data_IF_980208182832
#
_entry.id   IF_980208182832
#
_cell.length_a   1.000
_cell.length_b   1.000
_cell.length_c   1.000
_cell.angle_alpha   90.00
_cell.angle_beta   90.00
_cell.angle_gamma   90.00
#
_symmetry.space_group_name_H-M   'P 1'
#
loop_
_entity.id
_entity.type
_entity.pdbx_description
1 polymer ?
#
# COMPACT_ATOMS: atom_id res chain seq x y z
N UNK A 1 3.24 -23.52 -10.28
CA UNK A 1 4.69 -22.97 -11.19
C UNK A 1 4.51 -21.36 -10.20
N UNK A 2 5.54 -21.15 -9.63
CA UNK A 2 5.68 -19.48 -8.83
C UNK A 2 5.87 -18.66 -10.28
N UNK A 3 5.60 -18.03 -11.18
CA UNK A 3 5.70 -16.94 -12.39
C UNK A 3 6.15 -16.55 -11.22
N UNK A 4 7.46 -15.95 -11.25
CA UNK A 4 8.34 -14.89 -11.14
C UNK A 4 7.95 -13.94 -12.19
N UNK A 5 7.48 -12.95 -12.14
CA UNK A 5 7.48 -11.73 -12.57
C UNK A 5 9.10 -11.08 -13.01
N UNK A 6 9.23 -10.70 -14.08
CA UNK A 6 10.28 -9.77 -14.53
C UNK A 6 10.33 -8.50 -13.39
N UNK A 7 11.47 -7.72 -13.07
CA UNK A 7 11.49 -6.77 -12.17
C UNK A 7 11.14 -5.76 -12.76
N UNK A 8 10.20 -4.86 -12.29
CA UNK A 8 9.67 -3.60 -13.26
C UNK A 8 10.65 -2.52 -12.81
N UNK A 9 11.24 -2.08 -13.48
CA UNK A 9 11.92 -0.92 -13.45
C UNK A 9 11.23 0.70 -12.57
N UNK A 10 12.21 0.73 -11.63
CA UNK A 10 10.81 1.79 -10.52
C UNK A 10 10.79 3.55 -11.25
N UNK A 11 9.44 3.75 -11.25
CA UNK A 11 9.31 5.04 -12.19
C UNK A 11 10.28 6.33 -11.58
N UNK A 12 10.43 6.95 -12.57
CA UNK A 12 11.31 8.19 -12.19
C UNK A 12 10.37 8.93 -11.20
N UNK A 13 10.60 8.93 -10.11
CA UNK A 13 9.66 10.04 -9.40
C UNK A 13 9.91 11.36 -9.10
N UNK A 14 11.18 11.77 -10.17
CA UNK A 14 11.35 13.26 -10.14
C UNK A 14 10.59 13.83 -11.00
N UNK A 15 10.01 13.20 -12.11
CA UNK A 15 9.80 13.53 -12.95
C UNK A 15 7.85 13.75 -12.33
N UNK A 16 7.49 12.96 -11.51
CA UNK A 16 6.61 13.56 -10.47
C UNK A 16 6.67 14.94 -9.60
N UNK A 17 7.74 14.94 -8.99
CA UNK A 17 8.31 16.26 -7.72
C UNK A 17 8.30 17.45 -9.02
N UNK A 18 8.65 17.12 -10.41
CA UNK A 18 8.62 18.55 -11.06
C UNK A 18 7.06 19.44 -11.19
N UNK A 19 5.88 18.60 -10.67
CA UNK A 19 4.13 18.85 -10.69
C UNK A 19 4.12 18.86 -9.65
N UNK A 20 4.46 18.14 -8.14
CA UNK A 20 4.18 18.02 -7.10
C UNK A 20 5.34 17.92 -6.09
N UNK A 21 6.08 19.29 -5.52
CA UNK A 21 7.68 19.37 -5.00
C UNK A 21 7.53 18.75 -3.39
N UNK A 22 6.17 18.36 -3.04
CA UNK A 22 5.92 17.73 -1.83
C UNK A 22 5.19 16.00 -2.31
N UNK A 23 5.14 16.02 -3.14
CA UNK A 23 5.42 14.26 -3.74
C UNK A 23 6.05 13.38 -3.05
N UNK A 24 5.92 12.95 -1.55
CA UNK A 24 6.88 11.15 -1.47
C UNK A 24 6.61 10.20 -1.61
N UNK A 25 7.19 9.38 -2.28
CA UNK A 25 7.10 8.07 -3.04
C UNK A 25 6.54 7.08 -1.65
N UNK A 26 7.23 7.28 -0.56
CA UNK A 26 6.93 6.43 0.89
C UNK A 26 5.75 6.69 1.08
N UNK A 27 4.90 8.27 1.36
CA UNK A 27 4.03 8.30 1.68
C UNK A 27 2.92 7.88 0.59
N UNK A 28 2.89 8.05 -0.66
CA UNK A 28 2.32 7.70 -1.87
C UNK A 28 1.66 6.42 -1.68
N UNK A 29 2.63 5.67 -1.32
CA UNK A 29 2.60 3.74 -1.42
C UNK A 29 1.75 3.55 -0.22
N UNK A 30 2.17 4.38 0.87
CA UNK A 30 0.97 3.88 2.07
C UNK A 30 -0.03 4.36 2.07
N UNK A 31 -0.11 5.39 1.48
CA UNK A 31 -1.73 5.74 0.81
C UNK A 31 -2.54 4.51 0.09
N UNK A 32 -1.42 4.21 -0.96
CA UNK A 32 -2.07 3.56 -1.83
C UNK A 32 -2.51 1.68 -0.82
N UNK A 33 -1.68 1.48 0.01
CA UNK A 33 -1.73 0.45 0.45
C UNK A 33 -3.17 0.79 1.70
N UNK A 34 -3.17 1.35 1.97
CA UNK A 34 -4.52 1.90 2.88
C UNK A 34 -5.28 2.12 2.27
N UNK A 35 -5.25 2.73 0.85
CA UNK A 35 -6.59 2.84 0.51
C UNK A 35 -7.49 1.67 -0.35
N UNK A 36 -6.32 0.62 -0.56
CA UNK A 36 -6.86 -0.74 -1.42
C UNK A 36 -7.36 -1.92 -0.11
N UNK A 37 -6.69 -1.55 0.55
CA UNK A 37 -7.40 -2.23 1.90
C UNK A 37 -8.48 -1.85 2.40
N UNK A 38 -8.83 -0.49 2.61
CA UNK A 38 -10.17 0.19 2.94
C UNK A 38 -11.26 0.11 1.99
N UNK A 39 -11.26 0.48 0.83
CA UNK A 39 -11.74 -0.08 -0.05
C UNK A 39 -12.47 -1.33 -0.59
N UNK A 40 -11.51 -2.33 0.39
CA UNK A 40 -11.98 -3.63 -0.34
C UNK A 40 -12.74 -4.20 0.94
N UNK A 41 -12.29 -3.62 2.47
CA UNK A 41 -13.63 -3.85 3.18
C UNK A 41 -14.63 -3.19 3.10
N UNK A 42 -14.52 -2.00 2.50
CA UNK A 42 -15.84 -1.17 2.37
C UNK A 42 -16.74 -1.81 1.44
N UNK A 43 -16.38 -2.65 -0.06
CA UNK A 43 -17.17 -3.17 -0.83
C UNK A 43 -17.72 -4.60 -0.13
N UNK A 44 -17.08 -5.12 1.33
CA UNK A 44 -18.03 -6.23 1.90
C UNK A 44 -18.97 -5.91 2.35
N UNK A 45 -18.83 -4.67 2.97
CA UNK A 45 -19.84 -3.97 4.01
C UNK A 45 -20.77 -3.30 3.10
N UNK A 46 -20.56 -2.91 1.90
CA UNK A 46 -21.43 -1.34 1.20
C UNK A 46 -21.59 -0.97 1.51
N UNK A 47 -20.05 -0.23 2.47
CA UNK A 47 -19.98 1.09 2.70
C UNK A 47 -19.08 1.98 1.58
N UNK A 48 -19.10 1.54 0.63
CA UNK A 48 -18.16 2.53 -0.83
C UNK A 48 -18.15 3.61 -0.55
N UNK A 49 -19.54 4.32 0.07
CA UNK A 49 -19.69 5.68 -0.01
C UNK A 49 -19.08 6.79 0.56
N UNK A 50 -18.04 5.79 1.72
CA UNK A 50 -17.50 5.94 2.49
C UNK A 50 -15.53 6.84 2.06
N UNK A 51 -16.10 6.49 0.78
CA UNK A 51 -14.65 6.29 -0.04
C UNK A 51 -14.77 7.65 -1.38
N UNK A 52 -16.13 7.88 -1.92
CA UNK A 52 -16.59 8.79 -2.59
C UNK A 52 -15.72 9.46 -3.33
N UNK A 53 -15.45 10.50 -1.98
CA UNK A 53 -14.19 11.68 -2.63
C UNK A 53 -12.62 11.37 -3.51
N UNK A 54 -12.90 9.73 -3.65
CA UNK A 54 -11.45 8.98 -3.67
C UNK A 54 -11.72 8.31 -4.69
N UNK A 55 -13.15 7.97 -5.42
CA UNK A 55 -13.61 7.01 -6.60
C UNK A 55 -14.30 7.83 -7.49
N UNK A 56 -13.93 7.78 -8.98
CA UNK A 56 -14.89 7.83 -9.92
C UNK A 56 -15.80 6.74 -10.20
N UNK A 57 -17.47 7.24 -10.47
CA UNK A 57 -18.15 6.96 -10.52
C UNK A 57 -18.23 5.32 -11.57
N UNK A 58 -17.11 5.22 -12.39
CA UNK A 58 -16.99 3.96 -12.87
C UNK A 58 -15.78 3.08 -12.13
N UNK A 59 -15.53 3.62 -11.16
CA UNK A 59 -14.68 2.80 -9.83
C UNK A 59 -15.50 2.32 -8.83
N UNK A 60 -16.05 3.26 -8.67
CA UNK A 60 -17.54 2.86 -7.67
C UNK A 60 -18.43 1.19 -8.17
N UNK A 61 -18.91 1.63 -9.48
CA UNK A 61 -19.49 0.39 -10.29
C UNK A 61 -18.62 -1.00 -10.22
N UNK A 62 -17.78 -0.33 -11.23
CA UNK A 62 -16.03 -2.21 -10.79
C UNK A 62 -16.44 -2.59 -9.60
N UNK A 63 -16.01 -1.63 -8.53
CA UNK A 63 -16.42 -2.29 -7.25
C UNK A 63 -17.43 -2.85 -6.89
N UNK A 64 -18.13 -2.28 -6.70
CA UNK A 64 -19.61 -3.11 -6.54
C UNK A 64 -20.33 -3.98 -7.52
N UNK A 65 -19.78 -3.89 -8.54
CA UNK A 65 -19.70 -5.27 -9.17
C UNK A 65 -19.12 -6.63 -8.51
N UNK A 66 -17.49 -6.54 -8.21
CA UNK A 66 -16.77 -7.11 -7.51
C UNK A 66 -17.26 -7.37 -6.00
N UNK A 67 -17.95 -6.80 -5.69
CA UNK A 67 -18.67 -6.74 -4.16
C UNK A 67 -19.72 -7.53 -4.20
N UNK A 68 -20.51 -7.34 -5.35
CA UNK A 68 -22.26 -8.18 -5.67
C UNK A 68 -22.57 -9.48 -5.17
N UNK A 69 -21.41 -10.53 -4.90
CA UNK A 69 -21.75 -12.05 -4.16
C UNK A 69 -21.10 -12.09 -2.77
N UNK A 70 -20.81 -11.05 -2.09
CA UNK A 70 -19.72 -10.72 -0.76
C UNK A 70 -20.95 -10.25 0.05
N UNK A 71 -20.42 -10.72 1.47
CA UNK A 71 -21.39 -10.02 2.59
C UNK A 71 -20.18 -9.59 3.22
N UNK A 72 -18.90 -10.00 3.61
CA UNK A 72 -17.92 -9.14 3.91
C UNK A 72 -16.10 -9.61 3.45
N UNK A 73 -15.52 -8.62 4.05
CA UNK A 73 -14.36 -8.51 3.20
C UNK A 73 -13.19 -8.19 4.44
N UNK A 74 -12.28 -9.08 4.82
CA UNK A 74 -11.31 -8.87 5.72
C UNK A 74 -10.22 -9.45 6.00
N UNK A 75 -9.08 -9.00 6.62
CA UNK A 75 -7.72 -9.77 6.40
C UNK A 75 -7.03 -8.98 5.15
N UNK A 76 -7.18 -7.91 4.58
CA UNK A 76 -6.81 -7.46 3.40
C UNK A 76 -5.01 -7.20 3.69
N UNK A 77 -4.81 -8.24 3.30
CA UNK A 77 -3.03 -8.14 3.11
C UNK A 77 -2.57 -7.39 1.26
N UNK A 78 -1.69 -6.46 1.60
CA UNK A 78 -0.98 -6.11 0.14
C UNK A 78 0.43 -6.94 0.41
N UNK A 79 1.02 -7.76 -0.60
CA UNK A 79 2.18 -8.45 -0.19
C UNK A 79 3.10 -7.69 -0.99
N UNK A 80 3.03 -7.55 -2.31
CA UNK A 80 3.60 -6.48 -3.31
C UNK A 80 2.75 -5.13 -4.23
N UNK A 81 3.25 -3.84 -4.80
CA UNK A 81 2.43 -2.60 -4.96
C UNK A 81 3.76 -2.37 -6.22
N UNK A 82 3.55 -2.64 -7.20
CA UNK A 82 4.36 -1.82 -8.39
C UNK A 82 3.19 -0.54 -8.87
N UNK A 83 4.04 0.68 -9.21
CA UNK A 83 3.71 2.01 -9.29
C UNK A 83 4.23 1.69 -11.10
N UNK A 84 3.76 2.58 -11.65
CA UNK A 84 4.38 2.71 -12.76
C UNK A 84 3.06 4.19 -13.56
N UNK A 85 3.98 4.89 -13.91
CA UNK A 85 3.47 6.51 -14.13
C UNK A 85 3.20 6.78 -15.74
N UNK A 86 1.78 6.28 -15.95
CA UNK A 86 0.97 6.17 -17.09
C UNK A 86 0.69 7.17 -17.93
N UNK A 87 0.70 8.42 -17.34
CA UNK A 87 0.58 9.27 -18.26
C UNK A 87 1.07 10.83 -17.31
N UNK A 88 1.73 11.35 -18.25
CA UNK A 88 2.23 12.64 -17.85
C UNK A 88 1.35 13.76 -18.11
N UNK A 89 1.15 14.77 -18.01
CA UNK A 89 0.30 16.30 -18.16
C UNK A 89 1.16 16.49 -19.68
N UNK A 90 0.68 16.73 -20.65
CA UNK A 90 1.09 17.18 -22.18
C UNK A 90 0.08 18.13 -22.58
N UNK A 91 0.57 18.98 -23.46
CA UNK A 91 -0.78 20.03 -23.92
C UNK A 91 -2.18 19.58 -24.16
N UNK A 92 -3.12 20.28 -22.45
CA UNK A 92 -4.04 20.25 -22.68
C UNK A 92 -4.64 19.08 -21.99
N UNK A 93 -4.18 18.63 -21.09
CA UNK A 93 -4.01 17.24 -20.14
C UNK A 93 -3.49 17.72 -18.72
N UNK A 94 -4.27 18.16 -17.81
CA UNK A 94 -4.00 18.82 -16.84
C UNK A 94 -3.80 17.53 -15.87
N UNK A 95 -3.89 16.44 -16.08
CA UNK A 95 -3.96 15.35 -14.64
C UNK A 95 -2.68 14.36 -15.43
N UNK A 96 -2.18 13.99 -13.94
CA UNK A 96 -1.03 13.25 -13.99
C UNK A 96 -1.76 11.71 -13.70
N UNK A 97 -1.60 10.54 -14.50
CA UNK A 97 -2.60 8.91 -14.29
C UNK A 97 -1.21 8.05 -13.90
N UNK A 98 -1.30 7.44 -13.10
CA UNK A 98 -0.40 6.17 -12.72
C UNK A 98 -1.20 4.41 -12.35
N UNK A 99 -0.04 3.40 -13.01
CA UNK A 99 -0.88 2.43 -12.82
C UNK A 99 -0.73 1.76 -11.71
N UNK A 100 -1.48 1.63 -10.84
CA UNK A 100 -0.60 0.67 -9.59
C UNK A 100 -1.20 -0.76 -9.90
N UNK A 101 0.09 -1.97 -9.60
CA UNK A 101 -0.65 -3.38 -9.82
C UNK A 101 -0.30 -3.81 -8.72
N UNK A 102 -1.34 -4.47 -7.82
CA UNK A 102 -1.12 -5.04 -6.56
C UNK A 102 -1.32 -6.56 -6.65
N UNK A 103 -0.66 -6.84 -5.91
CA UNK A 103 -0.47 -8.64 -5.53
C UNK A 103 -1.16 -8.69 -3.83
N UNK A 104 -2.06 -9.15 -3.61
CA UNK A 104 -2.56 -8.89 -2.70
C UNK A 104 -3.46 -10.42 -2.24
N UNK A 105 -3.57 -10.00 -0.93
CA UNK A 105 -4.86 -11.20 0.04
C UNK A 105 -5.58 -10.68 1.02
N UNK A 106 -7.06 -11.69 0.71
CA UNK A 106 -8.26 -11.14 1.73
C UNK A 106 -8.61 -12.29 2.21
N UNK A 107 -9.71 -11.93 2.60
CA UNK A 107 -10.81 -13.07 3.26
C UNK A 107 -12.05 -12.21 2.34
N UNK A 108 -12.74 -13.11 1.90
CA UNK A 108 -13.95 -13.01 1.70
C UNK A 108 -15.20 -13.79 2.00
N UNK A 109 -16.26 -13.61 2.58
CA UNK A 109 -17.43 -14.16 3.32
C UNK A 109 -18.63 -13.97 2.07
N UNK A 110 -18.63 -15.30 1.38
CA UNK A 110 -19.82 -15.34 0.30
C UNK A 110 -20.95 -15.13 0.85
N UNK A 111 -22.07 -14.38 0.39
CA UNK A 111 -23.35 -14.38 1.11
C UNK A 111 -24.26 -15.55 1.11
N UNK A 112 -24.04 -16.10 -0.34
CA UNK A 112 -24.43 -17.59 -0.58
C UNK A 112 -24.51 -18.54 0.59
N UNK A 113 -23.08 -18.76 1.03
CA UNK A 113 -22.18 -19.90 1.27
C UNK A 113 -22.09 -19.22 3.07
N UNK A 114 -21.91 -18.01 3.07
CA UNK A 114 -21.60 -17.51 4.63
C UNK A 114 -20.50 -18.57 5.29
N UNK A 115 -19.55 -18.27 4.83
CA UNK A 115 -18.24 -18.86 4.20
C UNK A 115 -17.11 -17.96 4.04
N UNK A 116 -16.46 -18.02 4.97
CA UNK A 116 -15.01 -17.13 4.52
C UNK A 116 -13.84 -18.01 3.80
N UNK A 117 -13.39 -17.20 2.69
CA UNK A 117 -12.83 -17.61 2.24
C UNK A 117 -11.45 -16.92 1.71
N UNK A 118 -10.05 -17.89 1.46
CA UNK A 118 -8.81 -17.18 1.44
C UNK A 118 -9.24 -16.66 -0.01
N UNK A 119 -9.04 -16.01 -0.54
CA UNK A 119 -8.73 -14.83 -2.05
C UNK A 119 -7.26 -14.31 -2.07
N UNK A 120 -6.56 -15.09 -3.03
CA UNK A 120 -5.64 -14.25 -3.57
C UNK A 120 -6.09 -13.80 -4.64
N UNK A 121 -5.62 -12.53 -5.12
CA UNK A 121 -5.95 -11.26 -6.53
C UNK A 121 -4.28 -10.92 -6.63
N UNK A 122 -4.45 -10.81 -8.00
CA UNK A 122 -3.42 -9.47 -8.88
C UNK A 122 -4.68 -8.43 -9.27
N UNK A 123 -4.36 -7.10 -8.91
CA UNK A 123 -5.17 -6.30 -9.37
C UNK A 123 -4.23 -5.16 -9.88
N UNK A 124 -4.75 -4.56 -10.74
CA UNK A 124 -4.78 -3.21 -11.89
C UNK A 124 -5.32 -2.60 -11.40
N UNK A 125 -4.93 -1.12 -10.91
CA UNK A 125 -6.09 0.50 -10.50
C UNK A 125 -5.17 1.37 -11.47
N UNK A 126 -5.78 2.51 -11.95
CA UNK A 126 -5.57 3.85 -12.37
C UNK A 126 -5.97 4.56 -11.56
N UNK A 127 -5.26 5.38 -11.41
CA UNK A 127 -5.42 6.56 -10.57
C UNK A 127 -4.69 8.27 -10.87
N UNK A 128 -5.92 8.95 -11.04
CA UNK A 128 -5.72 10.43 -11.36
C UNK A 128 -5.69 11.27 -10.35
N UNK A 129 -5.03 12.12 -10.69
CA UNK A 129 -4.72 13.61 -9.86
C UNK A 129 -4.43 14.85 -10.85
N UNK A 130 -4.76 15.95 -10.28
CA UNK A 130 -4.79 16.92 -11.30
C UNK A 130 -3.11 17.47 -11.05
N UNK A 131 -2.33 17.77 -12.34
CA UNK A 131 -0.95 17.83 -11.89
C UNK A 131 -0.92 19.54 -10.96
N UNK A 132 0.43 19.92 -10.17
CA UNK A 132 0.76 21.16 -9.65
C UNK A 132 -0.46 21.46 -8.69
N UNK A 133 -1.07 20.32 -8.07
CA UNK A 133 -1.77 20.08 -6.89
C UNK A 133 -0.48 19.67 -5.67
N UNK A 134 0.00 20.22 -4.56
CA UNK A 134 0.80 19.40 -3.99
C UNK A 134 -0.03 18.67 -2.87
N UNK A 135 1.12 17.12 -2.98
CA UNK A 135 0.73 16.45 -1.90
C UNK A 135 0.11 16.97 -0.65
N UNK A 136 -0.98 16.61 0.03
CA UNK A 136 -0.84 17.05 1.73
C UNK A 136 -0.05 16.17 2.36
N UNK A 137 0.05 16.89 3.84
CA UNK A 137 1.00 17.07 4.75
C UNK A 137 0.62 15.07 5.18
N UNK A 138 2.26 14.47 5.87
CA UNK A 138 1.95 13.30 6.32
C UNK A 138 0.91 12.90 7.24
N UNK A 139 0.34 13.22 8.18
CA UNK A 139 -1.17 13.46 9.04
C UNK A 139 -2.05 13.14 8.30
N UNK A 140 -1.88 13.89 7.11
CA UNK A 140 -3.54 13.63 6.08
C UNK A 140 -3.53 13.19 5.31
N UNK A 141 -2.33 12.46 4.72
CA UNK A 141 -2.53 11.70 3.43
C UNK A 141 -3.14 10.42 3.08
N UNK A 142 -3.12 9.80 4.69
CA UNK A 142 -3.95 8.50 4.67
C UNK A 142 -4.59 8.71 6.11
N UNK A 143 -5.26 9.63 6.23
CA UNK A 143 -6.33 9.99 7.18
C UNK A 143 -7.76 9.22 7.01
N UNK A 144 -7.93 9.63 5.66
CA UNK A 144 -9.58 9.38 4.80
C UNK A 144 -10.44 10.48 5.31
N UNK A 145 -10.30 11.37 5.50
CA UNK A 145 -10.76 12.54 5.54
C UNK A 145 -11.56 13.58 5.14
N UNK A 146 -12.45 14.41 4.86
CA UNK A 146 -12.89 15.32 4.45
C UNK A 146 -11.71 15.73 3.87
N UNK A 147 -11.36 15.96 2.40
CA UNK A 147 -10.16 16.70 1.88
C UNK A 147 -10.32 18.18 1.80
N UNK A 148 -11.69 18.64 1.78
CA UNK A 148 -11.90 20.31 2.10
C UNK A 148 -11.45 20.93 3.57
N UNK A 149 -12.48 19.92 4.66
CA UNK A 149 -12.69 20.69 6.07
C UNK A 149 -11.63 19.79 7.12
N UNK A 150 -11.60 18.57 6.57
CA UNK A 150 -10.15 17.81 7.51
C UNK A 150 -11.63 17.23 8.76
N UNK A 151 -12.54 17.06 8.48
CA UNK A 151 -13.33 16.37 9.61
C UNK A 151 -13.46 15.10 9.04
N UNK A 152 -13.61 14.09 9.73
CA UNK A 152 -13.63 12.53 9.61
C UNK A 152 -15.06 12.24 8.61
N UNK A 153 -14.79 11.76 7.31
CA UNK A 153 -15.61 11.61 6.58
C UNK A 153 -16.47 10.39 6.23
N UNK A 154 -17.47 11.48 6.59
CA UNK A 154 -18.86 10.38 6.86
C UNK A 154 -19.80 11.12 5.74
N UNK A 155 -20.07 10.93 4.71
CA UNK A 155 -21.12 11.35 3.46
C UNK A 155 -22.31 10.82 3.92
N UNK A 156 -23.43 11.90 3.52
CA UNK A 156 -24.67 11.72 2.80
C UNK A 156 -24.71 11.09 1.85
N UNK A 157 -26.17 10.36 1.69
CA UNK A 157 -26.53 9.78 0.38
C UNK A 157 -25.91 10.23 -1.22
N UNK A 158 -26.39 11.99 -0.76
CA UNK A 158 -25.70 12.64 -2.44
C UNK A 158 -24.30 12.49 -2.09
N UNK A 159 -23.56 12.28 -1.53
CA UNK A 159 -22.01 12.26 -1.31
C UNK A 159 -21.57 13.65 -0.68
N UNK A 160 -22.64 14.18 -0.38
CA UNK A 160 -22.25 15.59 0.80
C UNK A 160 -21.45 15.68 1.93
N UNK A 161 -20.05 16.19 2.42
CA UNK A 161 -19.52 16.29 3.49
C UNK A 161 -20.72 16.80 4.36
N UNK A 162 -21.44 15.63 5.50
CA UNK A 162 -22.39 16.39 6.81
C UNK A 162 -21.73 17.45 7.68
N UNK A 163 -20.44 17.49 7.54
CA UNK A 163 -20.16 18.51 8.31
C UNK A 163 -19.93 20.11 7.92
N UNK A 164 -19.24 19.88 6.51
CA UNK A 164 -19.01 21.21 5.46
C UNK A 164 -20.34 21.47 4.44
N UNK A 165 -20.78 20.78 4.05
CA UNK A 165 -21.75 20.78 3.43
C UNK A 165 -21.62 20.52 2.02
N UNK A 166 -20.12 20.20 1.42
CA UNK A 166 -19.54 20.11 0.38
C UNK A 166 -19.43 18.62 -0.65
N UNK A 167 -20.08 18.74 -1.36
CA UNK A 167 -18.94 17.60 -2.67
C UNK A 167 -17.96 17.89 -2.91
N UNK A 168 -16.66 16.94 -3.14
CA UNK A 168 -15.31 17.20 -3.71
C UNK A 168 -15.45 16.55 -5.01
N UNK A 169 -14.97 17.00 -6.15
CA UNK A 169 -14.87 16.08 -7.38
C UNK A 169 -13.40 15.61 -6.74
N UNK A 170 -13.55 14.06 -7.11
CA UNK A 170 -12.25 13.26 -6.81
C UNK A 170 -11.25 13.19 -7.67
N UNK A 171 -9.82 13.58 -7.45
CA UNK A 171 -8.82 14.30 -8.66
C UNK A 171 -8.22 15.32 -8.00
N UNK A 172 -9.00 16.73 -7.43
CA UNK A 172 -8.75 18.23 -7.33
C UNK A 172 -7.74 17.91 -6.65
N UNK A 173 -7.82 17.38 -5.35
CA UNK A 173 -7.13 17.75 -4.33
C UNK A 173 -5.97 16.43 -3.68
N UNK A 174 -6.63 15.70 -3.63
CA UNK A 174 -5.97 13.93 -3.62
C UNK A 174 -6.25 13.40 -4.95
N UNK A 175 -5.18 12.33 -4.72
CA UNK A 175 -5.35 10.91 -5.79
C UNK A 175 -6.94 10.46 -5.54
N UNK A 176 -7.48 10.25 -7.22
CA UNK A 176 -8.75 9.34 -7.43
C UNK A 176 -8.31 8.43 -8.28
N UNK A 177 -9.07 7.24 -7.60
CA UNK A 177 -8.98 5.80 -8.71
C UNK A 177 -10.26 5.78 -9.33
N UNK A 178 -9.74 6.09 -10.70
CA UNK A 178 -10.18 6.10 -12.08
C UNK A 178 -11.34 4.63 -12.09
N UNK A 179 -10.40 3.71 -12.19
CA UNK A 179 -10.97 2.63 -12.92
C UNK A 179 -9.99 1.46 -11.81
N UNK A 180 -10.80 0.53 -11.89
CA UNK A 180 -9.84 -0.95 -11.13
C UNK A 180 -10.16 -1.93 -12.11
N UNK A 181 -9.34 -3.47 -11.75
CA UNK A 181 -9.65 -4.43 -12.96
C UNK A 181 -9.34 -5.81 -12.06
N UNK A 182 -10.00 -6.47 -11.81
CA UNK A 182 -9.21 -8.35 -11.12
C UNK A 182 -8.43 -8.68 -12.41
N UNK A 183 -7.35 -9.12 -12.99
CA UNK A 183 -6.58 -9.49 -13.54
C UNK A 183 -6.28 -11.02 -13.19
N UNK A 184 -6.16 -11.59 -11.65
CA UNK A 184 -6.21 -12.38 -11.51
C UNK A 184 -6.72 -12.86 -10.16
N UNK A 185 -7.76 -14.13 -9.81
CA UNK A 185 -7.98 -14.34 -8.68
C UNK A 185 -7.98 -15.46 -8.62
N UNK A 186 -7.72 -16.05 -6.94
CA UNK A 186 -7.66 -17.48 -6.82
C UNK A 186 -8.17 -17.36 -5.24
N UNK A 187 -8.99 -18.85 -5.31
CA UNK A 187 -9.50 -19.26 -3.80
C UNK A 187 -8.24 -20.04 -3.55
N UNK A 188 -7.53 -19.71 -2.12
CA UNK A 188 -6.29 -20.10 -1.91
C UNK A 188 -6.46 -21.28 -0.46
N UNK A 189 -6.28 -22.12 -0.54
CA UNK A 189 -6.02 -23.26 0.61
C UNK A 189 -5.47 -22.61 2.30
N UNK A 190 -5.56 -22.97 3.30
CA UNK A 190 -4.84 -22.19 4.53
C UNK A 190 -3.35 -21.81 3.81
N UNK A 191 -3.10 -20.66 4.54
CA UNK A 191 -1.90 -20.53 4.22
C UNK A 191 -0.99 -20.98 5.13
N UNK A 192 0.24 -21.01 4.84
CA UNK A 192 1.36 -21.58 6.12
C UNK A 192 1.42 -23.26 5.86
N UNK A 193 0.55 -23.86 5.12
CA UNK A 193 0.17 -25.64 4.76
C UNK A 193 1.62 -26.35 4.68
N UNK A 194 2.54 -25.53 4.11
CA UNK A 194 3.50 -26.46 3.80
C UNK A 194 4.76 -25.46 3.78
N UNK A 195 5.98 -26.43 3.89
CA UNK A 195 7.18 -25.50 4.01
C UNK A 195 8.06 -25.12 2.31
N UNK A 196 7.59 -24.11 1.90
CA UNK A 196 8.32 -23.96 0.85
C UNK A 196 9.76 -23.30 0.59
N UNK A 197 10.41 -23.77 -0.16
CA UNK A 197 12.25 -23.74 -0.30
C UNK A 197 11.81 -22.15 -0.67
N UNK A 198 12.90 -21.26 -0.23
CA UNK A 198 12.84 -19.85 -0.32
C UNK A 198 13.27 -19.58 -1.52
N UNK A 199 13.18 -18.96 -2.39
CA UNK A 199 13.29 -18.85 -3.92
C UNK A 199 14.10 -17.08 -4.38
N UNK A 200 15.68 -17.72 -4.51
CA UNK A 200 16.11 -16.41 -4.80
C UNK A 200 17.25 -15.49 -4.01
N UNK A 201 17.45 -16.87 -2.89
CA UNK A 201 18.16 -16.67 -1.82
C UNK A 201 19.88 -16.06 -2.46
N UNK A 202 19.78 -17.31 -3.96
CA UNK A 202 21.38 -17.61 -4.38
C UNK A 202 21.33 -16.45 -5.19
N UNK A 203 20.47 -15.42 -5.83
CA UNK A 203 20.70 -14.35 -6.55
C UNK A 203 21.83 -13.17 -6.16
N UNK A 204 22.54 -12.86 -6.79
CA UNK A 204 23.82 -12.04 -6.37
C UNK A 204 23.00 -10.45 -6.14
N UNK A 205 23.98 -10.10 -5.09
CA UNK A 205 23.50 -9.07 -4.85
C UNK A 205 23.88 -7.70 -5.60
N UNK A 206 22.98 -6.97 -6.40
CA UNK A 206 22.75 -5.85 -6.95
C UNK A 206 23.41 -4.54 -6.30
N UNK A 207 23.89 -4.21 -6.75
CA UNK A 207 24.68 -2.56 -5.94
C UNK A 207 24.82 -1.35 -7.17
N UNK A 208 24.10 -0.61 -6.81
CA UNK A 208 24.07 0.73 -7.59
C UNK A 208 25.57 1.16 -7.88
N UNK A 209 25.86 1.53 -8.68
CA UNK A 209 27.17 1.24 -9.36
C UNK A 209 27.12 3.11 -8.76
N UNK A 210 26.42 4.25 -8.24
CA UNK A 210 26.62 5.56 -7.77
C UNK A 210 26.50 5.92 -6.37
N UNK A 211 26.61 4.39 -5.44
CA UNK A 211 26.00 4.35 -4.43
C UNK A 211 27.25 5.47 -3.67
N UNK A 212 28.77 5.11 -3.67
CA UNK A 212 29.40 5.57 -2.61
C UNK A 212 29.70 7.35 -3.08
N UNK A 213 29.04 7.54 -4.23
CA UNK A 213 28.96 9.24 -4.72
C UNK A 213 27.84 9.52 -4.28
N UNK A 214 27.18 9.42 -4.32
CA UNK A 214 25.93 9.41 -3.73
C UNK A 214 26.00 9.39 -1.98
N UNK A 215 26.76 8.62 -1.27
CA UNK A 215 26.74 8.53 -0.01
C UNK A 215 28.13 9.75 0.27
N UNK A 216 28.87 9.88 -0.51
CA UNK A 216 29.97 11.33 0.15
C UNK A 216 28.78 12.39 -0.54
N UNK A 217 28.24 12.61 -1.31
CA UNK A 217 27.25 13.89 -1.51
C UNK A 217 26.55 13.70 -0.42
N UNK A 218 26.06 12.90 0.04
CA UNK A 218 24.75 12.79 1.38
C UNK A 218 25.76 13.27 2.60
N UNK A 219 27.03 12.97 2.74
CA UNK A 219 27.39 13.07 3.96
C UNK A 219 27.74 14.55 3.70
N UNK A 220 28.34 15.45 2.78
CA UNK A 220 28.52 16.47 2.46
C UNK A 220 27.21 17.57 2.94
N UNK A 221 26.38 17.23 2.18
CA UNK A 221 24.82 17.93 2.34
C UNK A 221 24.43 17.94 4.19
N UNK A 222 25.27 17.19 4.53
CA UNK A 222 24.44 16.58 6.34
C UNK A 222 25.60 16.83 6.66
N UNK A 223 26.59 17.87 7.39
CA UNK A 223 27.92 17.60 7.71
C UNK A 223 28.23 17.48 9.28
N UNK A 224 26.82 18.00 10.30
CA UNK A 224 26.60 17.59 11.61
C UNK A 224 26.11 16.20 11.92
N UNK A 225 25.66 15.20 10.34
CA UNK A 225 25.10 13.75 10.53
C UNK A 225 26.56 13.14 10.65
N UNK A 226 26.56 12.01 11.93
CA UNK A 226 27.41 11.11 12.23
C UNK A 226 26.71 9.53 11.75
N UNK A 227 27.27 9.71 10.42
CA UNK A 227 27.01 8.15 9.35
C UNK A 227 27.13 7.21 9.67
N UNK A 228 28.24 6.38 11.12
CA UNK A 228 27.98 5.68 11.73
C UNK A 228 26.78 5.39 12.67
N UNK A 229 26.72 6.64 13.13
CA UNK A 229 25.32 6.36 14.01
C UNK A 229 24.37 5.63 13.07
N UNK A 230 23.90 6.69 11.97
CA UNK A 230 23.26 6.21 11.38
C UNK A 230 23.32 4.57 10.67
N UNK A 231 24.12 4.06 10.83
CA UNK A 231 24.20 2.65 9.90
C UNK A 231 24.29 1.58 11.08
N UNK A 232 24.53 2.38 12.35
CA UNK A 232 24.43 1.19 13.82
C UNK A 232 22.48 1.33 13.90
N UNK A 233 22.24 2.39 13.93
CA UNK A 233 20.80 2.81 13.75
C UNK A 233 19.71 1.82 13.24
N UNK A 234 20.31 1.60 11.79
CA UNK A 234 19.94 0.70 10.85
C UNK A 234 20.17 -0.84 10.97
N UNK A 235 21.13 -1.13 11.60
CA UNK A 235 21.87 -2.20 12.03
C UNK A 235 20.65 -3.09 13.20
N UNK A 236 20.44 -2.12 14.29
CA UNK A 236 19.43 -2.30 15.78
C UNK A 236 18.32 -2.77 14.61
N UNK A 237 17.64 -1.92 13.93
CA UNK A 237 15.92 -1.73 13.28
C UNK A 237 16.36 -3.25 12.76
N UNK A 238 17.12 -3.69 12.10
CA UNK A 238 17.20 -4.80 11.22
C UNK A 238 17.17 -6.13 12.25
N UNK A 239 18.17 -5.93 13.28
CA UNK A 239 17.87 -7.04 14.50
C UNK A 239 16.74 -7.43 15.18
N UNK A 240 16.52 -5.93 15.57
CA UNK A 240 15.01 -5.75 16.66
C UNK A 240 13.78 -6.47 15.06
N UNK A 241 13.31 -6.00 14.04
CA UNK A 241 12.78 -6.82 13.06
C UNK A 241 12.81 -8.38 13.22
N UNK A 242 14.03 -8.96 12.75
CA UNK A 242 14.19 -10.17 12.82
C UNK A 242 13.70 -10.99 14.46
N UNK A 243 14.26 -10.65 15.01
CA UNK A 243 13.96 -10.98 16.33
C UNK A 243 12.31 -10.93 16.91
N UNK A 244 11.53 -9.73 16.86
CA UNK A 244 10.17 -9.93 17.22
C UNK A 244 9.87 -10.19 16.42
N UNK A 245 9.56 -10.78 15.11
CA UNK A 245 9.01 -11.22 14.21
C UNK A 245 9.67 -12.76 14.73
N UNK A 246 9.92 -13.53 14.76
CA UNK A 246 10.64 -14.64 15.34
C UNK A 246 9.79 -14.91 16.94
N UNK A 247 9.83 -13.82 17.46
CA UNK A 247 9.04 -14.15 18.87
C UNK A 247 7.67 -13.60 18.70
N UNK A 248 7.40 -13.57 17.76
CA UNK A 248 5.92 -12.85 17.81
C UNK A 248 5.36 -11.97 18.50
N UNK A 249 6.39 -10.66 19.00
CA UNK A 249 5.96 -9.75 19.85
C UNK A 249 6.63 -8.75 18.47
N UNK A 250 5.89 -7.80 18.34
CA UNK A 250 5.81 -6.91 17.15
C UNK A 250 5.77 -5.55 18.04
N UNK A 251 4.94 -5.39 19.07
CA UNK A 251 4.94 -4.01 19.94
C UNK A 251 6.15 -3.16 19.50
N UNK A 252 7.21 -3.74 19.76
CA UNK A 252 9.15 -3.49 19.72
C UNK A 252 8.99 -2.52 18.30
N UNK A 253 8.26 -2.92 17.37
CA UNK A 253 8.48 -2.31 15.70
C UNK A 253 7.34 -1.32 15.30
N UNK A 254 6.56 -1.18 16.47
CA UNK A 254 5.25 0.65 16.23
C UNK A 254 6.74 1.45 15.96
N UNK A 255 7.88 2.13 16.23
CA UNK A 255 8.38 2.90 16.24
C UNK A 255 9.76 3.08 14.87
N UNK A 256 9.17 1.73 14.22
CA UNK A 256 10.08 1.83 12.84
C UNK A 256 9.48 1.52 12.13
N UNK A 257 7.71 1.22 11.81
CA UNK A 257 7.29 0.88 10.55
C UNK A 257 5.79 1.65 10.89
N UNK A 258 5.79 1.84 9.13
CA UNK A 258 3.90 2.60 8.94
C UNK A 258 3.09 1.71 9.59
N UNK A 259 1.66 2.06 9.52
CA UNK A 259 0.85 1.63 10.16
C UNK A 259 0.02 0.72 9.58
N UNK A 260 0.40 0.78 8.09
CA UNK A 260 0.25 -0.15 6.92
C UNK A 260 1.23 -1.31 7.35
N UNK A 261 2.09 -1.26 7.40
CA UNK A 261 3.41 -2.23 7.21
C UNK A 261 3.40 -2.81 8.24
N UNK A 262 2.80 -2.38 9.61
CA UNK A 262 2.62 -2.57 10.64
C UNK A 262 1.56 -3.85 11.12
N UNK A 263 0.48 -3.38 10.24
CA UNK A 263 -0.95 -4.54 10.07
C UNK A 263 -0.94 -5.61 9.24
N UNK A 264 0.19 -5.71 8.20
CA UNK A 264 0.73 -6.10 7.16
C UNK A 264 1.41 -7.62 8.26
N UNK A 265 2.39 -6.71 8.68
CA UNK A 265 2.81 -8.00 9.95
C UNK A 265 2.45 -8.75 10.84
N UNK A 266 1.41 -7.73 11.71
CA UNK A 266 0.27 -8.12 12.45
C UNK A 266 -0.37 -9.31 11.83
N UNK A 267 -0.99 -9.47 10.91
CA UNK A 267 -2.08 -10.19 10.33
C UNK A 267 -1.18 -11.65 9.83
N UNK A 268 -0.09 -11.59 9.56
CA UNK A 268 1.14 -12.76 9.54
C UNK A 268 1.20 -13.68 10.66
N UNK A 269 1.30 -12.56 12.16
CA UNK A 269 1.63 -13.24 13.27
C UNK A 269 1.19 -13.98 13.71
N UNK A 270 -0.43 -13.21 13.76
CA UNK A 270 -1.78 -13.70 14.22
C UNK A 270 -2.41 -14.90 13.56
N UNK A 271 -1.95 -14.80 11.87
CA UNK A 271 -1.71 -16.25 11.30
C UNK A 271 -0.87 -17.23 11.57
N UNK A 272 0.34 -17.38 11.88
CA UNK A 272 0.95 -17.87 12.65
C UNK A 272 0.56 -18.85 13.80
N UNK A 273 -0.31 -17.60 14.69
CA UNK A 273 -0.78 -18.00 15.97
C UNK A 273 -1.94 -18.73 16.03
N UNK A 274 -2.80 -18.44 15.15
CA UNK A 274 -4.22 -19.60 14.92
C UNK A 274 -3.64 -20.75 14.65
N UNK A 275 -2.66 -21.19 13.93
CA UNK A 275 -2.09 -22.51 13.55
C UNK A 275 -1.52 -22.86 14.12
N UNK A 276 -1.18 -22.16 15.40
CA UNK A 276 -0.23 -23.00 16.53
C UNK A 276 1.29 -23.16 15.97
N UNK A 277 1.77 -22.13 15.17
CA UNK A 277 3.12 -21.97 14.51
C UNK A 277 3.81 -20.90 14.71
N UNK A 278 4.97 -20.93 14.05
CA UNK A 278 5.85 -19.71 14.75
C UNK A 278 6.66 -19.95 13.20
N UNK A 279 7.09 -18.87 12.93
CA UNK A 279 8.51 -18.22 11.72
C UNK A 279 9.86 -18.25 12.78
N UNK A 280 10.73 -18.68 12.33
CA UNK A 280 11.91 -18.36 13.34
C UNK A 280 13.32 -18.67 12.99
N UNK A 281 13.81 -16.96 12.49
CA UNK A 281 15.05 -17.24 11.95
C UNK A 281 16.34 -17.52 12.70
N UNK A 282 17.05 -17.62 11.98
CA UNK A 282 18.50 -18.73 13.12
C UNK A 282 19.18 -17.71 12.14
N UNK A 283 20.86 -17.97 12.40
CA UNK A 283 22.01 -16.97 12.14
C UNK A 283 21.77 -16.25 11.72
N UNK A 284 20.96 -15.24 12.04
CA UNK A 284 20.98 -13.84 11.29
C UNK A 284 22.29 -13.03 11.50
N UNK A 285 23.19 -12.87 10.33
CA UNK A 285 24.22 -11.83 10.31
C UNK A 285 24.10 -10.63 9.16
N UNK A 286 24.60 -9.63 9.62
CA UNK A 286 24.72 -8.65 8.14
C UNK A 286 26.34 -8.38 8.54
N UNK A 287 26.32 -8.57 7.31
CA UNK A 287 27.66 -8.44 6.50
C UNK A 287 28.70 -6.94 6.07
#
# INVERSE_FOLDING_TARGET
TVIARPPVLAPNWDALRRFDANFSEVLFRDFAYSLFSKIHEARGSNRLLQYRQFLSDKAMKELEEMGSYTEDVYGVVVGALNVRIWKRPFEGEDNIVVKLSFDANYTEVIRSQNRPQAVYTYQAWYLSRKANVLSPTPDKITAFDCVGCGSAYEPAESGECKHCGKVYDPGQHHWKVDSVSQLNRKIVGPALTSKAVDVGLNLPTVRDSNLERHRAQFIETYPDMNFQVAIARFQHIYYTLQKSWSEQDLDQLRPFETDSLFQNHRYWVEEYRRQNLRNVLKNVTLD
#
